data_IF_661327929611
#
_entry.id   IF_661327929611
#
_cell.length_a   1.000
_cell.length_b   1.000
_cell.length_c   1.000
_cell.angle_alpha   90.00
_cell.angle_beta   90.00
_cell.angle_gamma   90.00
#
_symmetry.space_group_name_H-M   'P 1'
#
loop_
_entity.id
_entity.type
_entity.pdbx_description
1 polymer ?
#
# COMPACT_ATOMS: atom_id res chain seq x y z
N UNK A 1 -6.29 -15.08 -3.87
CA UNK A 1 -5.08 -13.97 -4.45
C UNK A 1 -3.73 -15.03 -4.05
N UNK A 2 -3.29 -15.13 -4.70
CA UNK A 2 -2.05 -15.92 -5.09
C UNK A 2 -1.03 -14.87 -4.28
N UNK A 3 0.32 -14.78 -3.40
CA UNK A 3 0.85 -14.55 -3.04
C UNK A 3 1.89 -14.29 -3.40
N UNK A 4 2.08 -12.73 -2.88
CA UNK A 4 3.42 -11.78 -3.43
C UNK A 4 3.91 -11.80 -2.34
N UNK A 5 5.46 -11.80 -2.20
CA UNK A 5 6.04 -10.88 -1.40
C UNK A 5 6.10 -9.78 -1.13
N UNK A 6 6.60 -8.88 -2.48
CA UNK A 6 5.71 -7.50 -2.62
C UNK A 6 4.82 -6.69 -2.34
N UNK A 7 3.69 -8.08 -2.39
CA UNK A 7 2.08 -7.34 -1.43
C UNK A 7 2.54 -7.30 -0.70
N UNK A 8 3.35 -8.62 0.40
CA UNK A 8 3.16 -8.38 1.50
C UNK A 8 3.88 -7.39 2.23
N UNK A 9 5.09 -6.86 2.09
CA UNK A 9 5.20 -5.96 2.45
C UNK A 9 4.54 -4.91 2.29
N UNK A 10 4.17 -4.53 1.38
CA UNK A 10 3.19 -3.28 1.77
C UNK A 10 2.20 -3.50 2.36
N UNK A 11 1.34 -4.82 2.42
CA UNK A 11 0.71 -4.80 3.69
C UNK A 11 0.78 -4.71 4.95
N UNK A 12 2.42 -5.14 5.19
CA UNK A 12 3.00 -4.97 6.44
C UNK A 12 3.11 -3.29 6.86
N UNK A 13 3.59 -2.84 5.78
CA UNK A 13 3.96 -1.37 5.86
C UNK A 13 2.50 -0.75 6.39
N UNK A 14 1.62 -1.06 6.37
CA UNK A 14 0.12 -0.37 6.43
C UNK A 14 0.04 -0.93 7.43
N UNK A 15 0.25 -1.77 7.79
CA UNK A 15 -0.48 -2.74 9.22
C UNK A 15 0.76 -1.90 10.17
N UNK A 16 2.11 -1.32 10.05
CA UNK A 16 2.61 -0.60 10.89
C UNK A 16 2.26 0.54 11.34
N UNK A 17 1.91 1.39 9.89
CA UNK A 17 1.59 2.40 10.78
C UNK A 17 0.14 3.05 10.44
N UNK A 18 -0.32 3.18 11.80
CA UNK A 18 -1.72 3.23 12.07
C UNK A 18 -2.47 4.19 11.48
N UNK A 19 -1.80 5.22 10.81
CA UNK A 19 -2.58 6.14 9.91
C UNK A 19 -3.15 5.93 8.41
N UNK A 20 -3.58 6.98 8.07
CA UNK A 20 -3.83 7.34 6.68
C UNK A 20 -2.65 7.88 5.96
N UNK A 21 -2.21 6.80 5.14
CA UNK A 21 -1.45 6.87 4.30
C UNK A 21 -1.51 6.81 2.85
N UNK A 22 -0.65 7.53 1.93
CA UNK A 22 -0.54 7.77 0.87
C UNK A 22 -0.39 7.07 0.13
N UNK A 23 -0.58 6.45 -1.34
CA UNK A 23 0.14 5.68 -2.06
C UNK A 23 1.71 5.70 -2.33
N UNK A 24 1.91 6.78 -2.21
CA UNK A 24 3.42 7.14 -2.41
C UNK A 24 4.14 7.43 -1.05
N UNK A 25 3.61 7.78 -0.32
CA UNK A 25 4.09 7.21 0.97
C UNK A 25 4.64 6.15 1.65
N UNK A 26 3.62 5.22 0.96
CA UNK A 26 3.98 3.37 1.05
C UNK A 26 4.61 3.17 0.29
N UNK A 27 5.43 3.70 -0.96
CA UNK A 27 5.67 3.67 -1.63
C UNK A 27 7.70 3.72 -1.28
N UNK A 28 7.05 4.99 -0.72
CA UNK A 28 8.55 5.18 -0.05
C UNK A 28 9.20 4.67 1.47
N UNK A 29 8.01 4.29 2.13
CA UNK A 29 8.28 2.72 3.28
C UNK A 29 8.98 1.57 2.10
N UNK A 30 7.96 0.66 1.24
CA UNK A 30 8.20 -0.69 0.53
C UNK A 30 9.80 -0.90 -0.16
N UNK A 31 10.29 1.01 -0.61
CA UNK A 31 11.66 1.09 -0.88
C UNK A 31 12.94 0.38 -0.08
N UNK A 32 12.76 0.77 1.01
CA UNK A 32 13.41 0.26 1.99
C UNK A 32 13.67 -0.97 2.33
N UNK A 33 12.46 -2.21 1.83
CA UNK A 33 12.66 -3.73 2.27
C UNK A 33 12.77 -4.06 0.74
N UNK A 34 11.93 -3.24 -0.46
CA UNK A 34 12.21 -3.88 -1.64
C UNK A 34 12.98 -2.41 -2.39
N UNK A 35 14.10 -2.35 -2.54
CA UNK A 35 14.90 -1.00 -3.42
C UNK A 35 14.44 -1.29 -5.17
N UNK A 36 13.43 -1.66 -5.45
CA UNK A 36 14.00 -2.23 -6.78
C UNK A 36 12.25 -2.15 -7.59
N UNK A 37 11.21 -1.78 -6.32
CA UNK A 37 9.81 -1.93 -6.27
C UNK A 37 9.49 -0.90 -6.99
N UNK A 38 8.48 -0.59 -7.83
CA UNK A 38 8.01 0.39 -8.69
C UNK A 38 6.95 1.29 -7.97
N UNK A 39 6.56 2.56 -8.44
CA UNK A 39 5.16 3.37 -7.64
C UNK A 39 4.13 2.31 -8.66
N UNK A 40 4.10 1.86 -9.84
CA UNK A 40 3.36 0.98 -10.54
C UNK A 40 3.26 0.21 -10.27
N UNK A 41 4.01 -0.84 -9.78
CA UNK A 41 3.60 -2.09 -8.53
C UNK A 41 3.14 -2.45 -6.94
N UNK A 42 3.32 -0.60 -7.18
CA UNK A 42 2.73 -0.34 -5.46
C UNK A 42 1.08 0.10 -5.71
N UNK A 43 0.80 0.72 -6.78
CA UNK A 43 -0.79 0.96 -7.22
C UNK A 43 -1.09 -0.13 -7.18
N UNK A 44 -0.79 -1.17 -8.22
CA UNK A 44 -1.11 -2.33 -8.48
C UNK A 44 -1.64 -3.37 -7.40
N UNK A 45 -0.49 -3.09 -6.56
CA UNK A 45 -0.53 -4.02 -5.17
C UNK A 45 -1.98 -3.83 -4.47
N UNK A 46 -2.12 -2.19 -4.15
CA UNK A 46 -3.08 -1.90 -3.10
C UNK A 46 -4.64 -1.79 -3.97
N UNK A 47 -4.21 -1.59 -5.00
CA UNK A 47 -5.74 -1.92 -5.90
C UNK A 47 -5.84 -3.29 -5.55
N UNK A 48 -5.23 -4.45 -5.59
CA UNK A 48 -5.62 -5.64 -5.09
C UNK A 48 -5.91 -6.40 -3.83
N UNK A 49 -5.12 -5.38 -2.88
CA UNK A 49 -5.31 -5.59 -1.53
C UNK A 49 -6.50 -4.89 -1.18
N UNK A 50 -7.60 -3.98 -1.57
CA UNK A 50 -8.59 -3.10 -1.29
C UNK A 50 -9.32 -3.97 -2.01
N UNK A 51 -9.52 -4.36 -3.30
CA UNK A 51 -10.56 -5.78 -4.13
C UNK A 51 -10.86 -6.38 -2.95
N UNK A 52 -9.72 -7.11 -2.12
CA UNK A 52 -9.72 -7.94 -1.65
C UNK A 52 -10.83 -7.63 -0.07
N UNK A 53 -10.57 -6.71 0.08
CA UNK A 53 -11.38 -6.22 1.35
C UNK A 53 -9.82 -6.01 2.64
N UNK A 54 -9.17 -6.36 2.47
CA UNK A 54 -7.64 -6.43 3.26
C UNK A 54 -7.29 -5.01 3.43
N UNK A 55 -7.61 -3.91 2.82
CA UNK A 55 -7.79 -3.00 3.45
C UNK A 55 -8.34 -1.99 2.63
N UNK A 56 -8.69 -0.63 3.25
CA UNK A 56 -9.16 0.60 3.05
C UNK A 56 -9.29 1.45 2.31
N UNK A 57 -9.96 1.50 1.46
CA UNK A 57 -9.55 3.25 0.33
C UNK A 57 -10.04 4.17 1.47
N UNK A 58 -9.45 5.17 1.34
CA UNK A 58 -9.84 6.14 2.53
C UNK A 58 -10.58 7.39 1.85
N UNK A 59 -10.04 7.29 0.59
CA UNK A 59 -10.04 8.53 -0.75
C UNK A 59 -9.16 9.70 -0.90
N UNK A 60 -9.08 10.74 -1.46
CA UNK A 60 -8.59 11.74 -1.60
C UNK A 60 -7.90 12.73 -0.44
N UNK A 61 -7.40 12.91 0.00
CA UNK A 61 -6.66 13.76 1.51
C UNK A 61 -5.70 14.55 0.47
N UNK A 62 -5.57 15.99 0.89
CA UNK A 62 -4.65 17.03 -0.11
C UNK A 62 -4.42 16.16 -1.52
N UNK A 63 -5.06 15.68 -2.46
CA UNK A 63 -4.90 15.68 -3.53
C UNK A 63 -4.28 14.18 -3.84
N UNK A 64 -3.68 13.14 -2.78
CA UNK A 64 -3.63 12.26 -2.72
C UNK A 64 -4.14 11.03 -2.52
N UNK A 65 -4.40 10.04 -2.83
CA UNK A 65 -5.09 8.81 -2.97
C UNK A 65 -4.51 8.39 -1.39
N UNK A 66 -5.50 7.48 -0.36
CA UNK A 66 -4.90 6.81 0.60
C UNK A 66 -5.43 6.08 1.27
N UNK A 67 -5.02 4.99 1.61
CA UNK A 67 -4.95 3.84 2.37
C UNK A 67 -4.83 3.61 3.81
N UNK A 68 -5.47 3.11 4.55
CA UNK A 68 -5.38 2.41 6.07
C UNK A 68 -5.65 1.08 6.11
N UNK A 69 -5.51 0.69 6.64
CA UNK A 69 -5.28 -1.20 7.53
C UNK A 69 -6.77 -1.33 7.69
N UNK A 70 -7.73 -0.07 8.12
CA UNK A 70 -8.73 -0.63 8.73
C UNK A 70 -9.73 -0.15 7.85
#
# INVERSE_FOLDING_TARGET
MKYSWQRQIILETIQEHKEHLSAQQIYGYARERCPHISLGTVYRNLNTLADNDMIGRVGMISGAECFDWD
#
